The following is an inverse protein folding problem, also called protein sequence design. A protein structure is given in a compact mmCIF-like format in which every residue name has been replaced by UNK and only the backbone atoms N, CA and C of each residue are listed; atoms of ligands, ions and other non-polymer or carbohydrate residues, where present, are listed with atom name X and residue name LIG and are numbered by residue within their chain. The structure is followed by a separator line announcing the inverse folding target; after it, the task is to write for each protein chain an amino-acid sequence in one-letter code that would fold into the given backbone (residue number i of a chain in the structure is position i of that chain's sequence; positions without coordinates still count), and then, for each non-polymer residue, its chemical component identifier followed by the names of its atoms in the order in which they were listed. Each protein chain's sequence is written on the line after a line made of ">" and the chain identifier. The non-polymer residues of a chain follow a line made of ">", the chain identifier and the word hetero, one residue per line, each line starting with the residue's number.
data_IF_555612908467
#
_entry.id   IF_555612908467
#
_cell.length_a   1.000
_cell.length_b   1.000
_cell.length_c   1.000
_cell.angle_alpha   90.00
_cell.angle_beta   90.00
_cell.angle_gamma   90.00
#
_symmetry.space_group_name_H-M   'P 1'
#
loop_
_entity.id
_entity.type
_entity.pdbx_description
1 polymer ?
#
# COMPACT_ATOMS: atom_id res chain seq x y z
N UNK A 1 24.89 10.32 80.14
CA UNK A 1 25.29 10.53 78.39
C UNK A 1 23.70 9.97 78.21
N UNK A 2 22.93 10.16 77.32
CA UNK A 2 21.64 10.12 77.29
C UNK A 2 21.30 9.82 75.30
N UNK A 3 20.84 8.31 75.16
CA UNK A 3 21.25 8.31 73.89
C UNK A 3 19.43 8.50 73.54
N UNK A 4 19.25 9.44 72.69
CA UNK A 4 18.36 9.97 71.99
C UNK A 4 17.88 8.72 70.76
N UNK A 5 16.59 7.45 71.67
CA UNK A 5 16.12 6.52 70.73
C UNK A 5 15.49 7.42 69.28
N UNK A 6 15.63 7.43 68.40
CA UNK A 6 14.92 8.42 66.99
C UNK A 6 14.15 7.13 66.83
N UNK A 7 12.34 6.80 67.40
CA UNK A 7 11.75 5.93 66.92
C UNK A 7 11.95 6.70 65.40
N UNK A 8 11.69 5.82 64.22
CA UNK A 8 11.36 6.05 63.00
C UNK A 8 9.54 5.13 63.18
N UNK A 9 9.05 6.41 62.64
CA UNK A 9 7.09 6.11 62.75
C UNK A 9 7.88 4.77 60.77
N UNK A 10 7.55 3.91 61.56
CA UNK A 10 6.70 2.69 60.37
C UNK A 10 6.64 3.50 58.99
N UNK A 11 7.41 3.16 58.10
CA UNK A 11 6.63 3.02 56.67
C UNK A 11 5.01 2.99 56.59
N UNK A 12 4.52 3.58 56.56
CA UNK A 12 2.82 3.97 56.23
C UNK A 12 3.04 3.80 54.80
N UNK A 13 2.45 2.51 53.89
CA UNK A 13 1.99 2.50 52.86
C UNK A 13 1.01 3.28 52.74
N UNK A 14 1.02 4.33 52.12
CA UNK A 14 0.21 5.53 51.52
C UNK A 14 -1.05 5.13 51.17
N UNK A 15 -2.31 4.40 50.97
CA UNK A 15 -3.44 4.25 50.68
C UNK A 15 -3.29 4.49 48.88
N UNK A 16 -3.10 4.10 48.14
CA UNK A 16 -3.07 4.48 46.55
C UNK A 16 -4.59 4.91 46.44
N UNK A 17 -5.11 6.47 46.18
CA UNK A 17 -6.12 7.00 46.40
C UNK A 17 -6.81 5.90 45.45
N UNK A 18 -8.12 5.86 45.73
CA UNK A 18 -9.07 4.83 44.59
C UNK A 18 -9.23 4.97 43.38
N UNK A 19 -9.00 7.04 43.01
CA UNK A 19 -9.58 7.42 42.07
C UNK A 19 -7.85 7.30 40.96
N UNK A 20 -7.39 6.60 41.24
CA UNK A 20 -6.18 6.12 40.23
C UNK A 20 -6.83 5.00 39.55
N UNK A 21 -8.11 4.59 39.86
CA UNK A 21 -9.17 3.31 39.14
C UNK A 21 -8.59 4.13 37.50
N UNK A 22 -8.00 2.86 37.09
CA UNK A 22 -8.05 2.89 35.47
C UNK A 22 -8.73 3.27 34.30
N UNK A 23 -8.24 4.73 34.45
CA UNK A 23 -9.25 5.38 33.30
C UNK A 23 -9.19 4.74 32.04
N UNK A 24 -10.30 3.93 31.63
CA UNK A 24 -10.50 3.51 31.26
C UNK A 24 -10.30 3.91 29.44
N UNK A 25 -9.34 3.57 28.38
CA UNK A 25 -8.61 3.80 27.45
C UNK A 25 -9.91 4.04 26.66
N UNK A 26 -11.43 3.41 26.83
CA UNK A 26 -12.58 4.28 25.89
C UNK A 26 -12.58 5.82 26.38
N UNK A 27 -12.06 6.62 27.20
CA UNK A 27 -12.94 7.96 26.96
C UNK A 27 -11.83 8.67 25.68
N UNK A 28 -11.48 7.73 24.38
CA UNK A 28 -11.18 8.29 23.73
C UNK A 28 -11.35 6.83 22.03
N UNK A 29 -12.54 6.30 22.73
CA UNK A 29 -12.68 4.95 22.00
C UNK A 29 -13.67 5.81 21.11
N UNK A 30 -13.10 5.97 19.49
CA UNK A 30 -14.34 6.06 18.82
C UNK A 30 -15.38 5.27 18.50
N UNK A 31 -16.39 6.04 18.34
CA UNK A 31 -17.58 5.01 17.98
C UNK A 31 -17.19 3.82 16.60
N UNK A 32 -17.58 2.56 16.96
CA UNK A 32 -16.52 1.47 16.19
C UNK A 32 -16.95 1.94 14.68
N UNK A 33 -17.94 2.44 13.97
CA UNK A 33 -18.39 3.49 12.75
C UNK A 33 -17.15 4.31 12.39
N UNK A 34 -17.43 5.12 12.89
CA UNK A 34 -16.22 6.59 12.85
C UNK A 34 -14.75 5.87 12.98
N UNK A 35 -14.60 4.78 13.44
CA UNK A 35 -13.15 4.51 13.83
C UNK A 35 -12.83 3.93 12.39
N UNK A 36 -13.55 2.82 11.83
CA UNK A 36 -13.95 1.81 10.69
C UNK A 36 -13.62 3.03 9.53
N UNK A 37 -14.57 4.49 9.58
CA UNK A 37 -14.39 5.41 8.35
C UNK A 37 -13.04 6.18 8.50
N UNK A 38 -12.65 6.58 9.64
CA UNK A 38 -11.49 6.86 9.88
C UNK A 38 -10.30 6.13 9.35
N UNK A 39 -10.02 4.63 9.77
CA UNK A 39 -9.69 3.94 9.10
C UNK A 39 -9.28 3.84 7.39
N UNK A 40 -10.46 3.72 7.06
CA UNK A 40 -10.54 3.40 5.35
C UNK A 40 -9.71 5.10 4.60
N UNK A 41 -10.23 6.31 5.44
CA UNK A 41 -9.73 7.19 4.78
C UNK A 41 -8.39 7.36 5.10
N UNK A 42 -7.59 6.87 6.06
CA UNK A 42 -6.58 6.89 6.13
C UNK A 42 -5.61 6.48 5.49
N UNK A 43 -6.32 5.06 5.16
CA UNK A 43 -5.57 4.05 4.06
C UNK A 43 -5.54 4.41 2.87
N UNK A 44 -6.78 4.89 2.90
CA UNK A 44 -6.71 5.72 1.23
C UNK A 44 -5.74 6.56 0.72
N UNK A 45 -5.76 7.57 1.76
CA UNK A 45 -4.51 8.58 1.85
C UNK A 45 -3.24 8.29 1.72
N UNK A 46 -2.99 7.03 2.39
CA UNK A 46 -1.43 6.58 2.73
C UNK A 46 -1.25 5.72 1.02
N UNK A 47 -2.46 4.91 0.33
CA UNK A 47 -2.26 4.50 -0.99
C UNK A 47 -2.23 5.42 -1.67
N UNK A 48 -2.49 7.16 -2.04
CA UNK A 48 -2.87 7.97 -2.69
C UNK A 48 -0.78 8.78 -2.54
N UNK A 49 -0.88 8.51 -1.38
CA UNK A 49 0.24 9.43 -1.23
C UNK A 49 1.40 8.47 -1.97
N UNK A 50 1.31 7.05 -2.00
CA UNK A 50 2.38 5.94 -2.63
C UNK A 50 2.45 6.21 -4.10
N UNK A 51 0.91 6.54 -4.41
CA UNK A 51 0.70 6.63 -6.15
C UNK A 51 1.58 7.68 -6.17
N UNK A 52 1.37 9.29 -5.27
CA UNK A 52 2.32 10.22 -5.88
C UNK A 52 4.11 10.23 -5.87
N UNK A 53 4.49 9.05 -4.80
CA UNK A 53 5.38 8.83 -4.92
C UNK A 53 6.06 8.09 -6.15
N UNK A 54 5.15 7.35 -6.18
CA UNK A 54 5.58 6.10 -7.75
C UNK A 54 5.38 7.04 -9.04
N UNK A 55 4.67 7.94 -8.93
CA UNK A 55 4.35 8.96 -10.42
C UNK A 55 5.80 9.88 -10.51
N UNK A 56 6.39 10.50 -9.23
CA UNK A 56 7.24 11.22 -9.12
C UNK A 56 8.33 10.50 -9.41
N UNK A 57 8.71 9.39 -8.80
CA UNK A 57 9.37 8.49 -9.31
C UNK A 57 10.01 7.97 -11.11
N UNK A 58 9.05 8.33 -11.89
CA UNK A 58 8.66 7.74 -12.92
C UNK A 58 8.18 6.23 -12.58
N UNK A 59 7.54 5.63 -11.92
CA UNK A 59 7.36 3.98 -11.88
C UNK A 59 5.95 3.58 -12.31
N UNK A 60 5.50 3.27 -13.05
CA UNK A 60 4.52 2.65 -13.73
C UNK A 60 3.36 2.28 -12.54
N UNK A 61 2.26 2.34 -12.24
CA UNK A 61 1.59 2.02 -11.25
C UNK A 61 1.63 0.20 -11.72
N UNK A 62 1.03 -1.07 -10.69
CA UNK A 62 1.03 -2.16 -10.92
C UNK A 62 -0.12 -2.23 -11.12
N UNK A 63 -1.23 -1.56 -11.06
CA UNK A 63 -2.60 -2.03 -11.61
C UNK A 63 -2.59 -1.49 -12.95
N UNK A 64 -1.73 -0.31 -13.33
CA UNK A 64 -1.98 -0.02 -15.00
C UNK A 64 -1.40 -0.91 -15.90
N UNK A 65 -0.10 -1.09 -15.36
CA UNK A 65 1.00 -2.95 -15.67
C UNK A 65 -0.07 -3.82 -15.90
N UNK A 66 -0.69 -4.50 -15.18
CA UNK A 66 -1.60 -5.52 -15.06
C UNK A 66 -2.58 -5.61 -16.18
N UNK A 67 -3.53 -3.82 -16.43
CA UNK A 67 -4.29 -3.52 -17.96
C UNK A 67 -3.68 -3.85 -19.14
N UNK A 68 -2.16 -3.28 -18.65
CA UNK A 68 -1.85 -3.50 -19.85
C UNK A 68 -1.59 -4.89 -20.50
N UNK A 69 -1.15 -5.52 -20.04
CA UNK A 69 -0.73 -7.21 -19.88
C UNK A 69 -2.11 -7.76 -20.56
N UNK A 70 -3.01 -7.20 -19.75
CA UNK A 70 -4.42 -8.07 -20.22
C UNK A 70 -4.57 -7.73 -21.23
N UNK A 71 -4.75 -6.61 -21.92
CA UNK A 71 -5.02 -5.26 -22.89
C UNK A 71 -4.30 -6.30 -24.32
N UNK A 72 -3.00 -6.61 -23.89
CA UNK A 72 -1.90 -7.28 -24.91
C UNK A 72 -2.36 -8.37 -25.16
N UNK A 73 -2.74 -9.91 -24.30
CA UNK A 73 -3.68 -10.52 -24.44
C UNK A 73 -4.40 -10.75 -25.00
N UNK A 74 -5.95 -10.09 -24.89
CA UNK A 74 -6.52 -9.66 -25.39
C UNK A 74 -6.88 -9.10 -26.90
N UNK A 75 -5.51 -8.50 -27.05
CA UNK A 75 -5.33 -7.75 -28.67
C UNK A 75 -4.61 -9.33 -29.41
N UNK A 76 -3.67 -10.13 -28.60
CA UNK A 76 -2.87 -11.30 -29.04
C UNK A 76 -4.04 -11.99 -29.65
N UNK A 77 -5.49 -12.60 -28.74
CA UNK A 77 -5.95 -13.84 -29.11
C UNK A 77 -6.57 -13.11 -30.27
N UNK A 78 -7.41 -11.71 -30.35
CA UNK A 78 -8.07 -10.94 -31.88
C UNK A 78 -7.46 -11.75 -32.48
N UNK A 79 -5.84 -11.69 -32.65
CA UNK A 79 -5.22 -11.76 -33.80
C UNK A 79 -5.14 -13.09 -34.30
N UNK A 80 -5.08 -13.99 -33.24
CA UNK A 80 -4.49 -15.77 -33.41
C UNK A 80 -4.91 -16.14 -31.98
N UNK A 81 -6.34 -16.87 -32.10
CA UNK A 81 -6.61 -17.41 -31.00
C UNK A 81 -5.92 -18.86 -30.94
N UNK A 82 -5.25 -19.23 -31.70
CA UNK A 82 -4.70 -20.93 -31.19
C UNK A 82 -3.38 -20.70 -30.22
N UNK A 83 -2.47 -19.89 -30.65
CA UNK A 83 -1.37 -20.26 -30.07
C UNK A 83 -1.06 -18.80 -29.23
N UNK A 84 0.11 -18.88 -28.42
CA UNK A 84 0.31 -17.47 -27.84
C UNK A 84 1.29 -17.65 -27.26
N UNK A 85 2.93 -16.70 -27.73
CA UNK A 85 4.18 -16.94 -26.99
C UNK A 85 4.20 -15.74 -26.18
N UNK A 86 4.34 -16.17 -24.66
CA UNK A 86 4.43 -15.79 -23.63
C UNK A 86 5.47 -14.43 -23.82
N UNK A 87 6.87 -14.36 -24.37
CA UNK A 87 7.72 -13.68 -24.48
C UNK A 87 7.46 -12.43 -25.44
N UNK A 88 6.52 -12.99 -26.35
CA UNK A 88 6.38 -11.56 -27.58
C UNK A 88 5.08 -11.75 -26.84
N UNK A 89 3.74 -11.73 -26.24
CA UNK A 89 3.04 -11.03 -25.68
C UNK A 89 3.52 -9.82 -24.43
N UNK A 90 4.69 -10.18 -24.11
CA UNK A 90 5.13 -9.12 -22.43
C UNK A 90 6.21 -7.82 -23.70
N UNK A 91 6.63 -8.71 -24.45
CA UNK A 91 7.26 -7.38 -25.37
C UNK A 91 6.18 -6.48 -26.00
N UNK A 92 4.88 -7.03 -26.48
CA UNK A 92 3.98 -6.22 -27.07
C UNK A 92 2.86 -5.70 -25.89
N UNK A 93 2.96 -5.64 -24.45
CA UNK A 93 2.99 -5.34 -23.15
C UNK A 93 3.45 -4.21 -22.99
N UNK A 94 4.94 -4.30 -23.07
CA UNK A 94 5.91 -3.14 -23.15
C UNK A 94 5.68 -1.61 -23.86
N UNK A 95 5.88 -2.17 -25.18
CA UNK A 95 5.47 -1.21 -26.15
C UNK A 95 4.23 -0.26 -26.38
N UNK A 96 2.88 -1.20 -26.11
CA UNK A 96 1.65 -0.57 -25.40
C UNK A 96 1.50 0.20 -23.90
N UNK A 97 2.71 -0.22 -23.09
CA UNK A 97 2.84 0.58 -21.52
C UNK A 97 3.34 1.71 -22.09
N UNK A 98 4.59 1.56 -23.18
CA UNK A 98 5.54 2.83 -23.44
C UNK A 98 4.03 3.78 -24.71
N UNK A 99 4.00 3.14 -25.54
CA UNK A 99 3.55 4.42 -26.36
C UNK A 99 1.61 4.89 -25.61
N UNK A 100 1.26 4.25 -24.72
CA UNK A 100 0.03 5.00 -23.75
C UNK A 100 0.51 6.09 -22.96
N UNK A 101 1.85 5.81 -22.38
CA UNK A 101 2.41 7.05 -21.47
C UNK A 101 2.97 7.60 -22.16
N UNK A 102 3.24 7.61 -23.78
CA UNK A 102 3.62 8.91 -24.74
C UNK A 102 2.52 9.66 -25.01
N UNK A 103 1.37 9.00 -25.24
CA UNK A 103 0.40 9.52 -26.01
C UNK A 103 -0.32 10.46 -24.67
N UNK A 104 0.07 10.16 -23.23
CA UNK A 104 -0.49 10.73 -22.09
C UNK A 104 0.11 11.98 -22.05
N UNK A 105 1.58 11.90 -22.13
CA UNK A 105 2.46 13.22 -21.47
C UNK A 105 1.94 14.07 -22.88
N UNK A 106 1.44 13.32 -24.38
CA UNK A 106 1.26 14.48 -24.99
C UNK A 106 0.24 15.62 -24.98
N UNK A 107 -0.46 14.90 -24.49
CA UNK A 107 -2.20 15.57 -24.27
C UNK A 107 -1.91 15.74 -23.16
N UNK A 108 -1.65 15.58 -21.94
CA UNK A 108 -0.56 16.25 -20.42
C UNK A 108 0.19 16.22 -20.59
N UNK A 109 1.44 17.44 -20.30
CA UNK A 109 3.05 17.30 -19.95
C UNK A 109 3.10 17.17 -18.70
N UNK A 110 2.06 16.99 -17.50
CA UNK A 110 2.01 16.66 -16.32
C UNK A 110 2.20 15.17 -15.95
N UNK A 111 2.19 14.36 -16.81
CA UNK A 111 2.45 12.88 -16.70
C UNK A 111 3.40 12.52 -16.89
N UNK A 112 3.92 11.35 -16.14
CA UNK A 112 5.12 11.01 -16.51
C UNK A 112 5.01 10.41 -17.78
N UNK A 113 6.60 10.49 -18.50
CA UNK A 113 6.75 9.78 -19.83
C UNK A 113 7.50 8.35 -18.95
N UNK A 114 7.02 7.26 -19.15
CA UNK A 114 7.50 6.10 -18.87
C UNK A 114 8.98 5.57 -19.71
N UNK A 115 10.63 5.29 -18.73
CA UNK A 115 11.42 4.79 -19.26
C UNK A 115 11.34 3.25 -19.74
N UNK A 116 11.44 2.89 -20.67
CA UNK A 116 12.03 1.61 -20.95
C UNK A 116 11.99 0.61 -20.34
N UNK A 117 13.80 0.42 -19.42
CA UNK A 117 13.58 0.02 -18.24
C UNK A 117 12.67 -0.51 -17.04
N UNK A 118 11.84 1.23 -16.68
CA UNK A 118 11.04 1.12 -15.55
C UNK A 118 9.66 -0.05 -16.10
N UNK A 119 9.42 0.26 -16.84
CA UNK A 119 8.32 -0.44 -17.48
C UNK A 119 8.68 -1.85 -17.14
N UNK A 120 9.58 -2.67 -17.85
CA UNK A 120 10.34 -3.65 -18.21
C UNK A 120 10.45 -4.35 -16.61
N UNK A 121 10.80 -3.71 -15.63
CA UNK A 121 11.33 -3.93 -14.18
C UNK A 121 9.24 -4.36 -13.38
N UNK A 122 8.70 -3.13 -13.85
CA UNK A 122 7.41 -3.38 -13.76
C UNK A 122 6.76 -4.60 -13.76
N UNK A 123 6.83 -4.55 -15.27
CA UNK A 123 6.56 -5.70 -15.65
C UNK A 123 7.02 -7.00 -15.06
N UNK A 124 8.30 -7.41 -15.08
CA UNK A 124 8.85 -8.28 -14.18
C UNK A 124 8.09 -8.41 -12.48
N UNK A 125 8.55 -7.37 -12.06
CA UNK A 125 7.68 -7.55 -10.91
C UNK A 125 5.99 -8.33 -10.56
N UNK A 126 5.69 -7.89 -11.89
CA UNK A 126 4.10 -7.58 -11.87
C UNK A 126 3.98 -9.22 -12.01
N UNK A 127 4.76 -10.02 -13.13
CA UNK A 127 4.32 -11.17 -13.35
C UNK A 127 5.10 -11.72 -12.33
N UNK A 128 6.28 -11.49 -11.60
CA UNK A 128 6.54 -12.67 -10.11
C UNK A 128 5.91 -12.51 -8.58
N UNK A 129 4.93 -11.71 -9.16
CA UNK A 129 3.97 -11.38 -7.71
C UNK A 129 2.90 -12.20 -7.79
N UNK A 130 2.59 -12.80 -7.34
CA UNK A 130 1.36 -14.07 -7.27
C UNK A 130 0.74 -12.94 -6.64
N UNK A 131 -0.78 -13.08 -7.33
CA UNK A 131 -2.39 -13.05 -6.95
C UNK A 131 -2.17 -13.00 -5.54
N UNK A 132 -2.45 -11.72 -4.72
CA UNK A 132 -3.34 -12.02 -3.66
C UNK A 132 -4.12 -13.32 -3.34
N UNK A 133 -3.32 -13.96 -2.85
CA UNK A 133 -4.43 -15.66 -2.50
C UNK A 133 -6.10 -15.20 -2.69
N UNK A 134 -6.42 -15.09 -3.12
CA UNK A 134 -7.99 -15.74 -3.33
C UNK A 134 -8.19 -16.68 -2.41
N UNK A 135 -8.23 -16.60 -1.48
CA UNK A 135 -8.69 -17.21 -0.50
C UNK A 135 -8.86 -19.03 -0.64
N UNK A 136 -7.66 -19.67 -0.71
CA UNK A 136 -7.41 -21.13 -1.17
C UNK A 136 -8.43 -21.56 -1.73
N UNK A 137 -8.80 -22.15 -2.48
CA UNK A 137 -9.68 -23.08 -3.27
C UNK A 137 -9.24 -24.31 -2.67
N UNK A 138 -9.92 -25.32 -1.75
CA UNK A 138 -9.66 -26.32 -1.30
C UNK A 138 -9.15 -27.30 -2.35
#
# INVERSE_FOLDING_TARGET
>A
MAFVTVSHPACMRTPIAPDLEYLPVHRYARDTRQQTAWERREAARRKNLQRERQRADGVPDPTAIERVIVDALRLTLLKSPASIDPVELLRYARDLAMSRSYAAHEADPSKPKFERAAVVEAIRKRVLTPPKASRAAP
#
